data_IF_751000786090
#
_entry.id   IF_751000786090
#
_cell.length_a   1.000
_cell.length_b   1.000
_cell.length_c   1.000
_cell.angle_alpha   90.00
_cell.angle_beta   90.00
_cell.angle_gamma   90.00
#
_symmetry.space_group_name_H-M   'P 1'
#
loop_
_entity.id
_entity.type
_entity.pdbx_description
1 polymer ?
#
# COMPACT_ATOMS: atom_id res chain seq x y z
N UNK A 1 16.84 37.73 56.32
CA UNK A 1 16.67 37.14 54.94
C UNK A 1 16.51 35.83 54.64
N UNK A 2 15.38 35.53 53.57
CA UNK A 2 15.62 34.03 53.69
C UNK A 2 13.83 34.05 52.98
N UNK A 3 13.43 33.56 51.82
CA UNK A 3 12.56 33.51 50.47
C UNK A 3 11.65 32.48 50.75
N UNK A 4 10.06 32.76 50.44
CA UNK A 4 9.29 31.67 50.70
C UNK A 4 7.81 31.38 49.57
N UNK A 5 8.48 31.36 48.88
CA UNK A 5 7.81 31.05 47.47
C UNK A 5 6.39 30.50 47.47
N UNK A 6 4.82 31.72 47.65
CA UNK A 6 3.97 30.55 47.63
C UNK A 6 3.39 30.54 46.08
N UNK A 7 3.39 29.57 45.33
CA UNK A 7 2.46 29.27 44.47
C UNK A 7 2.91 28.11 43.69
N UNK A 8 1.91 27.05 43.66
CA UNK A 8 0.14 27.31 43.04
C UNK A 8 -0.16 27.28 41.69
N UNK A 9 -0.10 26.01 41.39
CA UNK A 9 -0.42 26.14 39.50
C UNK A 9 -0.52 24.70 39.03
N UNK A 10 -1.41 23.48 39.28
CA UNK A 10 -1.51 22.89 38.20
C UNK A 10 -0.78 22.33 36.93
N UNK A 11 -1.23 20.68 37.20
CA UNK A 11 -0.30 19.85 36.18
C UNK A 11 -0.84 20.34 34.59
N UNK A 12 0.31 20.36 33.70
CA UNK A 12 0.02 19.79 32.07
C UNK A 12 0.77 18.39 32.09
N UNK A 13 0.14 17.70 32.09
CA UNK A 13 0.87 16.27 31.66
C UNK A 13 -0.14 16.75 29.95
N UNK A 14 1.08 17.15 29.19
CA UNK A 14 0.81 17.41 27.94
C UNK A 14 0.44 15.46 27.19
N UNK A 15 -0.16 15.36 27.14
CA UNK A 15 -0.79 14.08 26.67
C UNK A 15 -0.08 14.70 25.17
N UNK A 16 0.53 14.60 24.65
CA UNK A 16 0.97 14.43 23.31
C UNK A 16 0.02 13.63 22.46
N UNK A 17 -1.63 14.06 22.04
CA UNK A 17 -2.33 13.03 21.02
C UNK A 17 -1.66 13.11 20.27
N UNK A 18 -0.63 11.56 19.82
CA UNK A 18 -0.14 11.06 19.12
C UNK A 18 -1.41 10.70 18.25
N UNK A 19 -2.01 11.49 17.26
CA UNK A 19 -2.90 10.88 16.59
C UNK A 19 -2.82 9.63 15.66
N UNK A 20 -3.23 8.59 15.74
CA UNK A 20 -3.08 7.67 15.13
C UNK A 20 -3.68 7.92 14.14
N UNK A 21 -2.75 8.36 13.12
CA UNK A 21 -3.34 8.11 11.63
C UNK A 21 -3.78 7.13 11.33
N UNK A 22 -5.11 6.32 11.05
CA UNK A 22 -5.47 5.29 10.12
C UNK A 22 -5.56 5.71 9.10
N UNK A 23 -4.79 4.76 8.26
CA UNK A 23 -4.30 5.20 6.59
C UNK A 23 -6.05 5.36 6.06
N UNK A 24 -6.26 5.64 5.12
CA UNK A 24 -7.17 5.54 4.40
C UNK A 24 -7.25 4.51 3.09
N UNK A 25 -8.46 3.42 3.62
CA UNK A 25 -8.86 2.62 2.77
C UNK A 25 -8.80 2.41 0.94
N UNK A 26 -8.96 1.92 0.44
CA UNK A 26 -8.85 2.24 -0.90
C UNK A 26 -8.99 1.10 -1.84
N UNK A 27 -9.74 1.14 -2.89
CA UNK A 27 -10.07 -0.25 -3.50
C UNK A 27 -9.76 -0.22 -4.76
N UNK A 28 -9.37 -1.61 -5.07
CA UNK A 28 -9.29 -1.98 -6.94
C UNK A 28 -9.85 -3.07 -7.08
N UNK A 29 -10.33 -3.22 -8.07
CA UNK A 29 -11.43 -3.62 -8.96
C UNK A 29 -11.33 -3.46 -10.10
N UNK A 30 -10.66 -4.99 -11.30
CA UNK A 30 -10.95 -4.67 -12.58
C UNK A 30 -12.00 -4.60 -13.20
N UNK A 31 -13.40 -5.33 -12.50
CA UNK A 31 -14.15 -5.29 -13.46
C UNK A 31 -15.27 -3.88 -12.93
N UNK A 32 -14.48 -3.32 -12.17
CA UNK A 32 -15.36 -1.80 -11.91
C UNK A 32 -15.47 -0.98 -13.57
N UNK A 33 -17.02 -0.82 -13.28
CA UNK A 33 -17.11 0.05 -14.55
C UNK A 33 -17.23 1.91 -14.10
N UNK A 34 -17.69 1.90 -13.12
CA UNK A 34 -17.35 3.41 -12.46
C UNK A 34 -16.26 3.55 -11.83
N UNK A 35 -14.83 3.45 -12.28
CA UNK A 35 -13.59 4.32 -11.34
C UNK A 35 -13.71 5.62 -11.20
N UNK A 36 -13.42 6.05 -10.09
CA UNK A 36 -13.48 7.60 -9.77
C UNK A 36 -12.83 7.50 -8.06
N UNK A 37 -11.55 8.36 -8.82
CA UNK A 37 -11.55 8.65 -7.33
C UNK A 37 -11.92 9.37 -6.20
N UNK A 38 -11.68 8.80 -4.83
CA UNK A 38 -10.76 8.75 -3.92
C UNK A 38 -10.33 7.32 -4.38
N UNK A 39 -11.29 6.61 -4.64
CA UNK A 39 -11.40 5.09 -4.73
C UNK A 39 -11.70 4.51 -3.26
N UNK A 40 -12.56 5.16 -2.53
CA UNK A 40 -12.95 4.99 -1.29
C UNK A 40 -13.63 3.87 -1.00
N UNK A 41 -14.75 3.19 -1.80
CA UNK A 41 -15.58 1.99 -1.73
C UNK A 41 -15.66 0.89 -3.18
N UNK A 42 -15.86 0.13 -3.16
CA UNK A 42 -15.94 -0.74 -4.35
C UNK A 42 -16.65 -0.42 -5.42
N UNK A 43 -17.53 0.21 -5.52
CA UNK A 43 -18.38 0.67 -6.45
C UNK A 43 -17.65 2.23 -6.91
N UNK A 44 -16.80 2.71 -6.66
CA UNK A 44 -15.59 3.71 -7.62
C UNK A 44 -14.52 3.03 -7.90
N UNK A 45 -13.90 1.67 -7.39
CA UNK A 45 -12.62 1.34 -6.91
C UNK A 45 -12.03 1.34 -8.45
N UNK A 46 -10.45 1.63 -8.42
CA UNK A 46 -9.63 1.60 -10.12
C UNK A 46 -9.76 0.17 -10.43
N UNK A 47 -9.94 0.06 -11.73
CA UNK A 47 -9.27 -0.84 -12.44
C UNK A 47 -7.79 -1.20 -12.25
N UNK A 48 -7.04 -0.50 -12.22
CA UNK A 48 -5.57 -0.51 -12.46
C UNK A 48 -5.38 -0.34 -10.91
N UNK A 49 -3.84 -0.63 -10.31
CA UNK A 49 -3.42 -0.63 -8.86
C UNK A 49 -2.60 0.57 -9.13
N UNK A 50 -1.64 1.06 -9.93
CA UNK A 50 -0.76 2.27 -9.78
C UNK A 50 -1.40 3.26 -9.77
N UNK A 51 -2.68 3.87 -10.10
CA UNK A 51 -3.38 5.39 -9.84
C UNK A 51 -3.65 5.21 -8.10
N UNK A 52 -4.18 3.99 -7.52
CA UNK A 52 -4.80 3.75 -6.64
C UNK A 52 -3.46 4.37 -5.61
N UNK A 53 -1.82 3.41 -6.13
CA UNK A 53 -0.73 3.84 -5.01
C UNK A 53 -0.52 5.18 -5.19
N UNK A 54 -0.37 5.75 -6.45
CA UNK A 54 -0.37 7.31 -6.60
C UNK A 54 -1.36 8.02 -5.80
N UNK A 55 -2.06 7.74 -5.65
CA UNK A 55 -3.64 8.33 -4.82
C UNK A 55 -3.18 8.26 -3.17
N UNK A 56 -2.66 7.17 -3.20
CA UNK A 56 -2.25 6.57 -1.51
C UNK A 56 -1.22 7.63 -0.02
N UNK A 57 -1.39 7.67 0.60
CA UNK A 57 -0.96 8.59 1.65
C UNK A 57 0.12 7.35 2.60
N UNK A 58 1.27 7.76 3.49
CA UNK A 58 1.96 6.60 4.00
C UNK A 58 0.64 6.09 5.14
N UNK A 59 0.84 4.87 5.45
CA UNK A 59 -0.13 4.35 6.46
C UNK A 59 -1.17 3.75 5.90
N UNK A 60 -1.82 4.17 4.42
CA UNK A 60 -3.05 3.90 4.02
C UNK A 60 -3.04 2.48 3.14
N UNK A 61 -4.23 1.82 3.15
CA UNK A 61 -4.49 0.30 3.21
C UNK A 61 -5.57 0.27 1.80
N UNK A 62 -4.62 -0.60 0.48
CA UNK A 62 -5.35 -1.45 -0.66
C UNK A 62 -5.93 -2.54 -0.87
N UNK A 63 -7.28 -2.65 -0.60
CA UNK A 63 -7.54 -3.80 -0.81
C UNK A 63 -8.01 -3.82 -2.28
N UNK A 64 -7.48 -5.27 -3.01
CA UNK A 64 -7.56 -5.20 -4.32
C UNK A 64 -8.21 -6.75 -4.51
N UNK A 65 -9.84 -6.68 -4.97
CA UNK A 65 -10.16 -7.87 -5.60
C UNK A 65 -9.67 -8.90 -6.54
N UNK A 66 -10.28 -10.17 -6.28
CA UNK A 66 -10.02 -11.24 -7.12
C UNK A 66 -10.04 -10.67 -8.71
N UNK A 67 -9.13 -10.87 -9.40
CA UNK A 67 -8.60 -10.86 -10.96
C UNK A 67 -7.39 -10.78 -11.31
N UNK A 68 -7.49 -10.20 -13.21
CA UNK A 68 -6.44 -10.58 -13.41
C UNK A 68 -5.68 -9.26 -14.05
N UNK A 69 -4.99 -8.42 -13.08
CA UNK A 69 -4.66 -7.10 -13.11
C UNK A 69 -3.39 -7.08 -14.45
N UNK A 70 -3.89 -6.71 -15.89
CA UNK A 70 -2.68 -6.82 -17.01
C UNK A 70 -2.07 -5.40 -16.17
N UNK A 71 -0.91 -5.61 -16.46
CA UNK A 71 -0.17 -4.16 -16.75
C UNK A 71 1.11 -4.11 -17.76
N UNK A 72 1.27 -3.06 -17.68
CA UNK A 72 2.29 -2.94 -19.52
C UNK A 72 3.24 -2.15 -18.63
N UNK A 73 3.48 -1.82 -17.34
CA UNK A 73 4.72 -1.09 -16.88
C UNK A 73 4.53 -1.75 -15.42
N UNK A 74 5.78 -1.58 -14.68
CA UNK A 74 6.07 -2.28 -13.21
C UNK A 74 4.91 -1.47 -12.29
N UNK A 75 4.69 -2.03 -11.38
CA UNK A 75 4.26 -1.46 -10.57
C UNK A 75 4.91 -0.35 -9.16
N UNK A 76 5.21 0.00 -8.85
CA UNK A 76 6.24 0.41 -8.09
C UNK A 76 5.22 1.40 -6.87
N UNK A 77 5.53 0.92 -5.75
CA UNK A 77 5.42 1.12 -4.80
C UNK A 77 6.84 2.70 -3.95
N UNK A 78 6.48 3.61 -4.13
CA UNK A 78 7.61 4.75 -3.87
C UNK A 78 8.04 4.44 -2.24
N UNK A 79 9.53 4.62 -1.95
CA UNK A 79 9.89 4.81 -0.54
C UNK A 79 9.61 5.93 0.44
N UNK A 80 9.12 6.54 0.02
CA UNK A 80 7.83 7.92 0.72
C UNK A 80 7.46 7.21 1.47
N UNK A 81 6.45 5.90 0.75
CA UNK A 81 4.90 5.55 1.20
C UNK A 81 5.15 4.52 1.80
N UNK A 82 4.41 4.48 3.06
CA UNK A 82 4.70 3.03 3.57
C UNK A 82 3.01 2.82 3.28
N UNK A 83 2.65 1.43 2.68
CA UNK A 83 1.75 1.12 1.54
C UNK A 83 1.49 -0.62 2.14
N UNK A 84 -0.30 -1.13 2.78
CA UNK A 84 -0.61 -2.43 2.49
C UNK A 84 -1.28 -2.65 1.38
N UNK A 85 -0.69 -3.63 1.19
CA UNK A 85 -1.69 -3.72 -0.26
C UNK A 85 -2.15 -5.60 -0.06
N UNK A 86 -3.25 -5.54 0.03
CA UNK A 86 -4.10 -6.44 0.70
C UNK A 86 -4.62 -6.98 -0.43
N UNK A 87 -4.91 -8.81 -0.76
CA UNK A 87 -6.26 -9.13 -1.99
C UNK A 87 -6.92 -9.39 -0.76
N UNK A 88 -7.94 -9.28 -1.30
CA UNK A 88 -9.55 -9.85 -0.54
C UNK A 88 -9.41 -11.16 -0.33
N UNK A 89 -8.93 -12.15 -1.03
CA UNK A 89 -9.09 -13.33 -0.55
C UNK A 89 -7.34 -13.81 -1.49
N UNK A 90 -6.94 -15.08 -0.84
CA UNK A 90 -5.93 -15.40 -1.45
C UNK A 90 -5.17 -15.96 -2.05
N UNK A 91 -4.78 -15.47 -2.67
CA UNK A 91 -3.79 -15.44 -3.92
C UNK A 91 -4.71 -15.63 -5.66
N UNK A 92 -6.29 -14.57 -5.28
CA UNK A 92 -7.24 -14.72 -6.03
C UNK A 92 -6.79 -13.13 -7.07
N UNK A 93 -6.26 -12.23 -6.30
CA UNK A 93 -5.35 -10.81 -6.95
C UNK A 93 -4.31 -11.65 -7.91
N UNK A 94 -4.07 -11.68 -9.34
CA UNK A 94 -3.29 -11.99 -10.41
C UNK A 94 -2.87 -11.06 -11.13
N UNK A 95 -1.45 -10.28 -10.83
CA UNK A 95 -0.49 -9.13 -11.79
C UNK A 95 -0.32 -10.17 -12.76
N UNK A 96 -0.60 -9.30 -13.69
CA UNK A 96 -0.10 -9.95 -14.87
C UNK A 96 0.79 -9.20 -15.94
N UNK A 97 2.29 -9.14 -15.94
CA UNK A 97 3.20 -8.70 -16.00
C UNK A 97 3.36 -8.54 -17.65
N UNK A 98 2.79 -9.48 -18.69
CA UNK A 98 2.91 -9.51 -19.84
C UNK A 98 3.60 -9.87 -20.82
N UNK A 99 4.67 -10.43 -20.07
CA UNK A 99 5.90 -10.32 -20.57
C UNK A 99 6.75 -9.59 -21.08
N UNK A 100 6.42 -7.92 -20.43
CA UNK A 100 6.84 -6.93 -20.90
C UNK A 100 6.90 -6.37 -19.50
N UNK A 101 7.07 -6.37 -18.70
CA UNK A 101 7.40 -5.64 -17.17
C UNK A 101 8.02 -6.40 -16.53
N UNK A 102 8.34 -5.92 -15.33
CA UNK A 102 8.95 -6.29 -13.59
C UNK A 102 8.42 -6.90 -12.84
N UNK A 103 6.77 -6.75 -13.26
CA UNK A 103 5.86 -6.78 -12.11
C UNK A 103 5.59 -6.08 -11.41
N UNK A 104 6.20 -6.17 -10.37
CA UNK A 104 5.62 -5.25 -8.88
C UNK A 104 7.53 -5.04 -8.46
N UNK A 105 7.54 -3.47 -7.95
CA UNK A 105 8.88 -3.07 -7.19
C UNK A 105 8.22 -2.32 -5.86
N UNK A 106 8.15 -2.72 -4.89
CA UNK A 106 8.35 -2.16 -3.51
C UNK A 106 9.99 -1.49 -2.99
N UNK A 107 9.65 -0.06 -3.24
CA UNK A 107 10.57 0.75 -2.67
C UNK A 107 10.05 1.45 -1.42
N UNK A 108 9.03 0.98 -0.74
CA UNK A 108 8.63 1.73 0.76
C UNK A 108 8.92 0.75 1.75
N UNK A 109 9.53 1.36 3.18
CA UNK A 109 10.11 0.43 3.70
C UNK A 109 8.22 0.52 4.78
N UNK A 110 8.40 -0.74 5.47
CA UNK A 110 7.70 -1.33 5.99
C UNK A 110 6.04 -1.31 5.40
N UNK A 111 6.53 -1.37 3.69
CA UNK A 111 5.17 -1.53 2.76
C UNK A 111 4.85 -3.07 2.73
N UNK A 112 3.99 -3.55 3.11
CA UNK A 112 3.23 -5.36 2.75
C UNK A 112 2.41 -5.24 1.39
N UNK A 113 3.22 -6.25 1.06
CA UNK A 113 1.98 -7.04 -0.40
C UNK A 113 1.69 -8.59 0.31
N UNK A 114 0.35 -8.58 0.60
CA UNK A 114 -0.06 -9.76 0.64
C UNK A 114 -1.51 -10.92 -0.12
N UNK A 115 -1.26 -11.80 -0.74
CA UNK A 115 -2.14 -12.39 -1.06
C UNK A 115 -2.13 -12.03 -2.26
N UNK A 116 -1.15 -11.39 -3.35
CA UNK A 116 -1.19 -11.40 -5.09
C UNK A 116 -0.47 -12.87 -5.44
N UNK A 117 -0.54 -13.02 -6.84
CA UNK A 117 0.21 -14.07 -7.43
C UNK A 117 0.26 -13.37 -8.76
N UNK A 118 1.95 -13.01 -9.02
CA UNK A 118 2.32 -12.19 -9.95
C UNK A 118 3.01 -13.41 -11.12
N UNK A 119 2.35 -13.13 -12.32
CA UNK A 119 2.91 -14.07 -13.11
C UNK A 119 3.09 -12.87 -14.75
N UNK A 120 3.75 -14.33 -15.63
CA UNK A 120 4.35 -13.59 -16.57
C UNK A 120 5.56 -12.03 -17.03
N UNK A 121 6.22 -11.67 -15.86
CA UNK A 121 7.07 -11.11 -15.34
C UNK A 121 8.40 -11.40 -16.11
N UNK A 122 8.59 -9.98 -16.89
CA UNK A 122 9.92 -9.93 -17.44
C UNK A 122 11.04 -9.13 -17.40
N UNK A 123 11.79 -9.32 -16.87
CA UNK A 123 13.21 -9.15 -16.62
C UNK A 123 14.21 -9.76 -17.46
N UNK A 124 14.83 -8.56 -18.20
CA UNK A 124 15.96 -9.22 -19.01
C UNK A 124 17.58 -10.04 -18.38
N UNK A 125 17.77 -9.34 -16.89
CA UNK A 125 18.58 -9.98 -16.13
C UNK A 125 18.15 -10.84 -14.98
N UNK A 126 17.00 -10.87 -14.93
CA UNK A 126 16.92 -11.84 -13.30
C UNK A 126 15.22 -12.40 -13.61
N UNK A 127 14.35 -12.49 -14.73
CA UNK A 127 14.18 -13.39 -14.66
C UNK A 127 12.38 -12.89 -14.30
N UNK A 128 11.57 -11.84 -14.11
CA UNK A 128 11.18 -10.59 -14.31
C UNK A 128 9.66 -10.97 -13.01
N UNK A 129 9.42 -12.09 -12.69
CA UNK A 129 8.57 -12.28 -11.56
C UNK A 129 8.06 -11.35 -10.84
N UNK A 130 8.95 -10.93 -9.71
CA UNK A 130 9.15 -9.88 -8.80
C UNK A 130 10.91 -9.41 -8.08
N UNK A 131 10.60 -8.37 -8.17
CA UNK A 131 12.40 -7.41 -7.71
C UNK A 131 11.86 -7.47 -6.47
N UNK A 132 12.29 -7.95 -5.01
CA UNK A 132 12.66 -7.12 -3.68
C UNK A 132 13.95 -6.63 -3.88
N UNK A 133 13.91 -5.34 -3.69
CA UNK A 133 15.33 -4.74 -3.19
C UNK A 133 15.66 -4.89 -1.65
N UNK A 134 14.73 -5.39 -1.13
CA UNK A 134 15.28 -5.27 0.50
C UNK A 134 14.09 -6.86 1.33
N UNK A 135 14.25 -6.69 2.18
CA UNK A 135 13.83 -7.91 3.46
C UNK A 135 11.99 -7.41 3.50
N UNK A 136 11.52 -7.96 2.25
CA UNK A 136 10.06 -8.32 2.63
C UNK A 136 9.81 -9.77 2.48
N UNK A 137 8.56 -9.51 3.71
CA UNK A 137 8.24 -11.08 4.11
C UNK A 137 7.46 -11.39 2.80
N UNK A 138 7.87 -12.53 2.20
CA UNK A 138 6.86 -12.91 0.67
C UNK A 138 5.87 -13.73 2.01
N UNK A 139 4.85 -13.28 2.68
CA UNK A 139 3.97 -14.48 3.31
C UNK A 139 3.27 -15.30 2.34
N UNK A 140 4.05 -16.42 2.02
CA UNK A 140 3.67 -17.92 1.86
C UNK A 140 2.77 -18.31 3.44
N UNK A 141 1.53 -18.20 3.27
CA UNK A 141 0.73 -19.22 4.32
C UNK A 141 1.14 -20.44 4.50
#
# INVERSE_FOLDING_TARGET
>A
MNRFQRAGGVALLGLCWAGVSFGTTRYVDVDCVTSLAPYTNWATASTNIQPVIDASSSGDEIWVAPGVYRIAAELNIPASKTLTLRSTESRAAVIDGQGVCRGITISGTNSVVEGFTVRHGYDPGYGGGCSCPGRQRFGTA
#
